data_IF_181634846969
#
_entry.id   IF_181634846969
#
_cell.length_a   1.000
_cell.length_b   1.000
_cell.length_c   1.000
_cell.angle_alpha   90.00
_cell.angle_beta   90.00
_cell.angle_gamma   90.00
#
_symmetry.space_group_name_H-M   'P 1'
#
loop_
_entity.id
_entity.type
_entity.pdbx_description
1 polymer ?
#
# COMPACT_ATOMS: atom_id res chain seq x y z
N UNK A 1 20.83 19.64 15.91
CA UNK A 1 20.02 18.75 14.46
C UNK A 1 19.26 20.13 13.81
N UNK A 2 19.40 19.70 12.50
CA UNK A 2 18.91 21.07 11.93
C UNK A 2 17.39 20.90 11.72
N UNK A 3 16.53 21.97 11.71
CA UNK A 3 15.33 22.16 11.41
C UNK A 3 15.04 21.17 10.26
N UNK A 4 15.55 21.22 9.50
CA UNK A 4 15.81 20.23 8.24
C UNK A 4 15.55 18.31 8.33
N UNK A 5 15.68 18.07 9.49
CA UNK A 5 16.42 16.49 10.00
C UNK A 5 14.92 16.25 10.45
N UNK A 6 14.54 17.15 10.75
CA UNK A 6 13.32 17.03 11.85
C UNK A 6 11.71 16.66 11.23
N UNK A 7 12.34 17.87 10.15
CA UNK A 7 10.72 17.54 9.43
C UNK A 7 10.62 16.39 8.56
N UNK A 8 11.79 16.13 7.75
CA UNK A 8 11.79 14.56 7.21
C UNK A 8 11.54 13.77 8.05
N UNK A 9 12.17 13.77 9.69
CA UNK A 9 11.84 12.39 10.43
C UNK A 9 9.82 12.36 10.47
N UNK A 10 9.51 13.52 10.54
CA UNK A 10 7.92 13.85 10.68
C UNK A 10 7.32 13.11 9.80
N UNK A 11 7.18 13.14 8.69
CA UNK A 11 7.20 13.01 6.93
C UNK A 11 7.36 11.56 7.18
N UNK A 12 8.42 11.12 7.56
CA UNK A 12 8.16 9.34 7.81
C UNK A 12 7.50 8.92 9.12
N UNK A 13 7.10 9.72 9.91
CA UNK A 13 6.10 9.30 11.07
C UNK A 13 4.66 8.97 10.55
N UNK A 14 4.59 10.11 9.56
CA UNK A 14 3.16 10.22 8.85
C UNK A 14 2.89 9.47 8.13
N UNK A 15 4.02 8.43 7.36
CA UNK A 15 4.06 7.91 6.43
C UNK A 15 3.62 6.14 7.09
N UNK A 16 3.73 6.28 8.30
CA UNK A 16 3.75 4.61 9.28
C UNK A 16 2.32 4.42 9.21
N UNK A 17 1.76 5.42 9.54
CA UNK A 17 -0.07 4.73 9.03
C UNK A 17 -0.69 4.67 8.31
N UNK A 18 -0.20 4.11 7.19
CA UNK A 18 -0.35 3.55 6.01
C UNK A 18 0.38 2.61 5.32
N UNK A 19 0.86 1.74 6.53
CA UNK A 19 1.31 0.74 6.13
C UNK A 19 0.59 -0.33 6.59
N UNK A 20 -0.63 -0.75 5.39
CA UNK A 20 -1.35 -1.72 5.74
C UNK A 20 -0.28 -3.04 5.43
N UNK A 21 -0.72 -3.95 6.40
CA UNK A 21 -0.12 -5.14 6.61
C UNK A 21 -0.33 -5.44 4.82
N UNK A 22 0.77 -6.05 4.52
CA UNK A 22 0.81 -6.99 3.30
C UNK A 22 0.66 -8.37 3.44
N UNK A 23 -0.68 -8.50 3.74
CA UNK A 23 -1.26 -9.93 3.99
C UNK A 23 -0.64 -10.61 2.96
N UNK A 24 -0.05 -11.73 2.81
CA UNK A 24 0.21 -12.68 1.60
C UNK A 24 -1.13 -13.37 1.69
N UNK A 25 -1.60 -12.73 0.60
CA UNK A 25 -3.08 -13.33 -0.09
C UNK A 25 -2.84 -14.06 -1.06
N UNK A 26 -2.97 -15.78 -0.61
CA UNK A 26 -3.52 -16.68 -1.63
C UNK A 26 -4.95 -17.02 -1.73
N UNK A 27 -5.68 -16.51 -2.80
CA UNK A 27 -6.69 -16.86 -3.51
C UNK A 27 -7.89 -15.68 -3.92
N UNK A 28 -7.83 -15.52 -5.12
CA UNK A 28 -9.16 -14.86 -5.39
C UNK A 28 -9.54 -13.32 -5.27
N UNK A 29 -9.52 -12.44 -4.16
CA UNK A 29 -9.57 -11.78 -3.69
C UNK A 29 -8.85 -10.19 -4.73
N UNK A 30 -9.88 -9.16 -4.83
CA UNK A 30 -9.27 -7.83 -5.48
C UNK A 30 -8.26 -7.59 -4.55
N UNK A 31 -7.25 -7.30 -4.73
CA UNK A 31 -6.46 -6.03 -4.02
C UNK A 31 -6.71 -5.49 -3.66
N UNK A 32 -7.01 -5.56 -2.45
CA UNK A 32 -7.30 -3.34 -2.06
C UNK A 32 -6.03 -2.42 -2.13
N UNK A 33 -6.63 -1.58 -2.17
CA UNK A 33 -5.66 -0.28 -2.74
C UNK A 33 -6.26 0.98 -2.24
N UNK A 34 -5.45 1.60 -2.10
CA UNK A 34 -5.74 2.63 -1.28
C UNK A 34 -6.72 3.91 -1.97
N UNK A 35 -7.07 3.84 -3.24
CA UNK A 35 -8.12 3.89 -3.85
C UNK A 35 -9.61 3.29 -3.82
N UNK A 36 -9.21 2.15 -3.24
CA UNK A 36 -10.75 1.54 -2.94
C UNK A 36 -11.16 2.01 -1.46
N UNK A 37 -10.54 2.53 -0.56
CA UNK A 37 -10.56 3.04 0.45
C UNK A 37 -11.26 4.72 0.23
N UNK A 38 -11.18 5.36 -0.53
CA UNK A 38 -11.66 6.44 -0.82
C UNK A 38 -12.84 6.01 -1.62
N UNK A 39 -13.01 5.40 -2.41
CA UNK A 39 -14.30 4.84 -3.32
C UNK A 39 -15.33 4.19 -2.16
N UNK A 40 -14.67 3.59 -1.45
CA UNK A 40 -15.57 3.10 0.63
C UNK A 40 -16.49 4.47 1.07
N UNK A 41 -15.90 5.47 1.16
CA UNK A 41 -16.22 6.61 1.67
C UNK A 41 -17.10 7.55 0.14
N UNK A 42 -17.67 6.91 -0.40
CA UNK A 42 -17.99 7.72 -1.54
C UNK A 42 -19.56 8.56 -1.28
N UNK A 43 -20.54 7.73 -0.37
CA UNK A 43 -21.35 8.60 -0.07
C UNK A 43 -21.44 9.92 1.06
N UNK A 44 -20.29 9.40 1.98
CA UNK A 44 -20.00 9.85 2.79
C UNK A 44 -19.27 11.40 2.33
N UNK A 45 -18.25 11.25 1.04
CA UNK A 45 -17.60 12.61 0.30
C UNK A 45 -18.47 13.18 -0.81
N UNK A 46 -19.87 12.27 -0.81
CA UNK A 46 -20.92 13.52 -1.98
C UNK A 46 -19.79 13.34 -3.10
N UNK A 47 -19.21 12.03 -3.35
CA UNK A 47 -19.14 12.23 -4.88
C UNK A 47 -19.79 11.73 -6.23
N UNK A 48 -19.55 13.14 -7.05
CA UNK A 48 -19.98 12.79 -8.30
C UNK A 48 -19.78 11.65 -8.97
N UNK A 49 -20.77 11.43 -10.24
CA UNK A 49 -20.68 10.32 -10.86
C UNK A 49 -19.47 10.11 -11.13
N UNK A 50 -19.16 11.43 -12.10
CA UNK A 50 -18.07 11.56 -12.63
C UNK A 50 -16.61 11.26 -12.38
N UNK A 51 -16.34 11.69 -10.83
CA UNK A 51 -15.65 11.27 -9.99
C UNK A 51 -15.56 9.94 -9.49
N UNK A 52 -16.26 9.47 -9.09
CA UNK A 52 -16.34 7.72 -8.92
C UNK A 52 -15.83 6.72 -10.43
N UNK A 53 -15.92 7.05 -11.68
CA UNK A 53 -15.61 6.59 -12.46
C UNK A 53 -14.16 6.84 -12.57
N UNK A 54 -13.83 8.52 -12.63
CA UNK A 54 -12.35 8.62 -12.72
C UNK A 54 -11.79 7.45 -11.76
N UNK A 55 -12.14 7.38 -10.42
CA UNK A 55 -11.39 7.04 -9.60
C UNK A 55 -11.61 5.46 -9.55
N UNK A 56 -12.49 5.08 -10.02
CA UNK A 56 -12.71 3.78 -10.44
C UNK A 56 -11.66 2.84 -11.33
N UNK A 57 -11.71 4.11 -12.49
CA UNK A 57 -10.33 3.28 -13.70
C UNK A 57 -9.58 3.49 -13.06
N UNK A 58 -9.09 4.34 -12.29
CA UNK A 58 -7.37 4.54 -11.68
C UNK A 58 -7.39 3.18 -10.44
N UNK A 59 -8.49 3.14 -10.46
CA UNK A 59 -8.12 1.97 -9.17
C UNK A 59 -8.00 0.59 -9.87
N UNK A 60 -8.91 0.57 -10.77
CA UNK A 60 -8.26 -0.67 -11.21
C UNK A 60 -7.22 -1.14 -12.08
N UNK A 61 -6.58 0.01 -12.67
CA UNK A 61 -5.23 0.29 -13.60
C UNK A 61 -4.71 0.08 -12.43
N UNK A 62 -4.30 0.68 -10.98
CA UNK A 62 -3.59 0.22 -10.14
C UNK A 62 -3.81 -1.34 -9.74
N UNK A 63 -4.63 -2.05 -9.75
CA UNK A 63 -4.60 -2.70 -8.91
C UNK A 63 -4.48 -3.92 -10.17
N UNK A 64 -4.41 -3.83 -11.23
CA UNK A 64 -3.67 -4.81 -12.61
C UNK A 64 -2.03 -5.10 -12.68
N UNK A 65 -1.82 -3.43 -12.46
CA UNK A 65 -0.25 -3.47 -12.13
C UNK A 65 0.55 -3.79 -11.19
N UNK A 66 -0.27 -3.80 -9.40
CA UNK A 66 0.42 -4.37 -8.43
C UNK A 66 -0.06 -5.93 -8.70
N UNK A 67 -1.49 -6.80 -8.76
CA UNK A 67 -1.33 -7.63 -9.74
C UNK A 67 0.64 -8.51 -10.30
N UNK A 68 0.79 -7.55 -11.52
CA UNK A 68 1.85 -7.88 -12.37
C UNK A 68 3.15 -7.98 -11.84
N UNK A 69 3.42 -6.81 -10.74
CA UNK A 69 4.55 -6.91 -9.72
C UNK A 69 4.95 -7.79 -8.40
N UNK A 70 3.34 -8.08 -8.31
CA UNK A 70 3.04 -9.33 -7.14
C UNK A 70 3.63 -10.24 -7.47
N UNK A 71 3.50 -10.97 -9.18
CA UNK A 71 3.75 -12.14 -9.37
C UNK A 71 5.12 -12.12 -10.17
N UNK A 72 5.81 -11.28 -10.31
CA UNK A 72 7.13 -11.21 -10.71
C UNK A 72 7.74 -11.22 -9.10
N UNK A 73 7.42 -10.43 -8.29
CA UNK A 73 7.91 -10.62 -6.82
C UNK A 73 7.80 -12.46 -5.96
N UNK A 74 6.93 -13.13 -6.40
CA UNK A 74 6.81 -13.92 -6.04
C UNK A 74 7.55 -15.51 -6.97
N UNK A 75 7.97 -15.01 -8.18
CA UNK A 75 8.72 -15.84 -9.27
C UNK A 75 10.24 -15.58 -8.64
N UNK A 76 10.15 -14.45 -8.43
CA UNK A 76 12.01 -13.87 -7.52
C UNK A 76 11.99 -14.49 -6.30
N UNK A 77 10.95 -14.89 -5.17
CA UNK A 77 11.17 -15.32 -3.93
C UNK A 77 11.16 -17.12 -4.32
N UNK A 78 10.13 -17.77 -5.35
CA UNK A 78 10.15 -19.10 -5.19
C UNK A 78 11.38 -19.53 -5.91
N UNK A 79 12.20 -18.80 -6.95
CA UNK A 79 13.84 -18.71 -7.06
C UNK A 79 14.62 -18.52 -5.95
N UNK A 80 14.87 -17.50 -5.35
CA UNK A 80 15.24 -17.75 -4.04
C UNK A 80 15.60 -19.32 -3.24
N UNK A 81 14.17 -19.39 -2.89
CA UNK A 81 13.57 -20.86 -2.19
C UNK A 81 14.42 -21.88 -2.41
N UNK A 82 14.50 -21.91 -4.11
CA UNK A 82 15.32 -23.06 -4.78
C UNK A 82 16.74 -22.91 -4.68
N UNK A 83 17.38 -21.93 -5.09
CA UNK A 83 18.65 -21.54 -4.84
C UNK A 83 19.42 -21.98 -3.08
N UNK A 84 18.17 -21.27 -2.43
CA UNK A 84 19.09 -21.99 -1.06
C UNK A 84 18.12 -23.18 -0.25
N UNK A 85 17.53 -23.59 -0.74
CA UNK A 85 17.36 -25.00 -0.39
C UNK A 85 18.18 -26.05 -0.85
N UNK A 86 19.83 -25.87 -1.49
CA UNK A 86 20.87 -26.50 -1.26
C UNK A 86 21.90 -25.75 -1.15
N UNK A 87 22.32 -25.47 -0.04
CA UNK A 87 23.12 -24.60 0.37
C UNK A 87 24.59 -25.33 0.32
N UNK A 88 24.68 -26.49 0.11
CA UNK A 88 26.41 -26.63 -0.22
C UNK A 88 26.94 -26.31 -1.40
N UNK A 89 25.97 -26.01 -2.55
CA UNK A 89 26.93 -25.18 -4.02
C UNK A 89 26.21 -23.67 -3.95
N UNK A 90 25.50 -23.13 -3.20
CA UNK A 90 24.88 -22.24 -3.62
C UNK A 90 25.84 -20.86 -4.22
N UNK A 91 25.03 -20.15 -4.89
CA UNK A 91 25.68 -19.19 -5.60
C UNK A 91 25.11 -18.19 -5.21
N UNK A 92 26.20 -17.32 -3.82
CA UNK A 92 25.57 -16.64 -2.92
C UNK A 92 25.64 -14.97 -4.00
N UNK A 93 26.19 -14.66 -4.56
CA UNK A 93 26.27 -13.71 -6.04
C UNK A 93 24.74 -13.42 -6.57
N UNK A 94 23.84 -14.57 -7.22
CA UNK A 94 22.82 -14.98 -8.33
C UNK A 94 22.13 -14.46 -6.87
N UNK A 95 22.14 -14.87 -5.62
CA UNK A 95 21.19 -15.07 -4.75
C UNK A 95 20.62 -13.90 -4.31
N UNK A 96 21.64 -13.04 -4.14
CA UNK A 96 21.93 -11.97 -3.78
C UNK A 96 21.06 -10.96 -4.44
N UNK A 97 21.54 -11.40 -6.18
CA UNK A 97 20.75 -10.53 -7.16
C UNK A 97 19.53 -10.28 -7.29
N UNK A 98 18.87 -11.75 -6.86
CA UNK A 98 17.48 -12.30 -6.98
C UNK A 98 16.77 -11.34 -5.37
N UNK A 99 17.66 -11.60 -4.27
CA UNK A 99 16.86 -10.83 -3.31
C UNK A 99 16.67 -9.76 -3.48
N UNK A 100 17.71 -8.81 -4.05
CA UNK A 100 17.65 -7.24 -4.35
C UNK A 100 16.16 -6.89 -5.37
N UNK A 101 16.38 -7.62 -6.33
CA UNK A 101 15.01 -7.92 -7.40
C UNK A 101 13.55 -7.96 -6.89
N UNK A 102 13.63 -9.05 -6.19
CA UNK A 102 12.46 -9.18 -5.07
C UNK A 102 12.28 -7.83 -4.57
N UNK A 103 12.99 -7.23 -3.41
CA UNK A 103 12.82 -5.91 -2.96
C UNK A 103 12.45 -5.15 -3.62
N UNK A 104 13.05 -4.90 -4.99
CA UNK A 104 12.71 -3.97 -6.30
C UNK A 104 11.07 -3.64 -6.42
N UNK A 105 10.86 -5.12 -6.25
CA UNK A 105 9.10 -5.23 -6.93
C UNK A 105 8.47 -4.66 -5.76
N UNK A 106 8.68 -5.18 -4.49
CA UNK A 106 7.93 -4.83 -3.49
C UNK A 106 7.86 -3.02 -3.23
N UNK A 107 9.00 -2.59 -3.39
CA UNK A 107 9.35 -0.97 -3.35
C UNK A 107 8.97 -0.19 -4.24
N UNK A 108 8.46 -0.82 -5.80
CA UNK A 108 7.60 -0.34 -6.83
C UNK A 108 6.20 -0.34 -6.71
N UNK A 109 5.66 -1.92 -6.19
CA UNK A 109 4.10 -1.81 -5.36
C UNK A 109 4.16 -0.56 -4.29
N UNK A 110 5.05 -0.56 -2.97
CA UNK A 110 4.99 1.03 -2.37
C UNK A 110 4.39 2.38 -3.25
N UNK A 111 5.58 2.44 -4.12
CA UNK A 111 5.90 3.86 -4.95
C UNK A 111 4.45 4.12 -5.55
N UNK A 112 3.72 3.14 -6.21
CA UNK A 112 2.76 3.08 -6.97
C UNK A 112 1.96 3.17 -6.46
N UNK A 113 1.50 2.58 -5.09
CA UNK A 113 0.22 3.31 -4.37
C UNK A 113 0.44 4.68 -4.16
N UNK A 114 1.91 4.81 -3.93
CA UNK A 114 1.46 6.58 -3.29
C UNK A 114 1.64 7.60 -4.48
N UNK A 115 2.10 6.99 -5.88
CA UNK A 115 1.42 7.86 -7.02
C UNK A 115 0.05 7.89 -7.21
N UNK A 116 -0.54 6.57 -7.30
CA UNK A 116 -1.94 6.68 -7.19
C UNK A 116 -2.66 7.64 -6.34
N UNK A 117 -2.41 7.20 -4.66
CA UNK A 117 -3.19 8.01 -3.86
C UNK A 117 -3.14 9.67 -4.15
N UNK A 118 -2.22 10.08 -4.68
CA UNK A 118 -1.71 11.30 -5.14
C UNK A 118 -2.93 11.75 -6.72
N UNK A 119 -2.56 11.12 -7.29
CA UNK A 119 -3.72 11.02 -8.21
C UNK A 119 -5.00 11.24 -7.80
N UNK A 120 -5.63 10.36 -7.57
CA UNK A 120 -7.05 9.69 -6.57
C UNK A 120 -7.16 11.38 -5.95
N UNK A 121 -6.55 11.66 -4.77
CA UNK A 121 -6.78 13.10 -3.94
C UNK A 121 -6.92 14.38 -4.95
N UNK A 122 -6.14 14.34 -6.29
CA UNK A 122 -6.42 15.42 -7.29
C UNK A 122 -7.56 15.07 -8.24
N UNK A 123 -8.32 14.12 -7.92
CA UNK A 123 -9.95 14.09 -8.51
C UNK A 123 -10.85 14.63 -7.31
N UNK A 124 -10.43 14.77 -6.24
CA UNK A 124 -11.38 15.39 -5.21
C UNK A 124 -11.24 16.74 -4.98
N UNK A 125 -12.23 17.62 -4.40
CA UNK A 125 -12.46 18.74 -4.16
C UNK A 125 -11.62 19.00 -2.58
N UNK A 126 -11.29 20.37 -1.84
CA UNK A 126 -10.40 20.32 -1.07
C UNK A 126 -11.43 20.35 0.11
N UNK A 127 -12.75 20.95 -0.14
CA UNK A 127 -13.77 19.61 0.98
C UNK A 127 -14.13 18.85 0.94
N UNK A 128 -13.90 18.16 -0.08
CA UNK A 128 -14.13 16.37 -0.03
C UNK A 128 -12.61 15.88 0.35
N UNK A 129 -11.55 16.37 0.28
CA UNK A 129 -9.93 16.15 0.90
C UNK A 129 -10.34 16.18 2.58
N UNK A 130 -10.27 17.72 3.25
CA UNK A 130 -10.69 17.37 4.55
C UNK A 130 -11.52 16.64 5.00
N UNK A 131 -12.91 16.16 4.43
CA UNK A 131 -13.86 15.43 5.09
C UNK A 131 -13.36 13.68 4.97
N UNK A 132 -12.63 13.27 3.88
CA UNK A 132 -12.02 12.59 4.07
C UNK A 132 -10.93 12.31 4.84
N UNK A 133 -9.97 13.09 4.97
CA UNK A 133 -8.82 12.85 6.50
C UNK A 133 -9.81 12.73 7.64
N UNK A 134 -10.98 13.82 8.04
CA UNK A 134 -11.39 13.56 9.15
C UNK A 134 -11.88 11.81 9.53
N UNK A 135 -12.47 11.64 8.14
CA UNK A 135 -13.25 10.38 7.86
C UNK A 135 -12.53 8.88 8.61
N UNK A 136 -10.95 9.12 7.74
CA UNK A 136 -9.60 7.92 8.42
C UNK A 136 -8.69 8.30 9.31
N UNK A 137 -9.16 9.71 9.96
CA UNK A 137 -8.64 9.33 10.89
C UNK A 137 -9.51 8.89 12.65
N UNK A 138 -10.65 9.60 12.32
CA UNK A 138 -11.83 8.57 12.93
C UNK A 138 -11.70 6.99 13.13
N UNK A 139 -11.48 6.79 12.07
CA UNK A 139 -11.64 4.79 11.74
C UNK A 139 -9.48 4.56 12.14
N UNK A 140 -9.21 5.77 12.21
CA UNK A 140 -7.79 5.14 12.77
C UNK A 140 -7.87 5.11 14.78
N UNK A 141 -8.69 6.09 15.13
CA UNK A 141 -9.15 5.93 16.08
C UNK A 141 -9.70 4.90 16.82
N UNK A 142 -11.25 4.20 16.41
CA UNK A 142 -11.54 3.21 16.30
C UNK A 142 -10.88 1.93 16.75
N UNK A 143 -10.17 1.65 15.53
CA UNK A 143 -9.34 0.55 15.19
C UNK A 143 -8.22 0.75 16.62
N UNK A 144 -7.56 1.80 16.81
CA UNK A 144 -6.66 1.72 18.10
C UNK A 144 -7.41 1.42 19.56
N UNK A 145 -8.58 1.61 19.61
CA UNK A 145 -9.56 1.13 20.75
C UNK A 145 -10.26 -0.34 20.88
N UNK A 146 -10.37 -0.45 19.56
CA UNK A 146 -10.64 -2.11 19.11
C UNK A 146 -8.98 -2.94 19.45
N UNK A 147 -8.10 -2.96 19.10
CA UNK A 147 -6.85 -3.11 19.82
C UNK A 147 -6.17 -2.99 20.97
N UNK A 148 -6.67 -2.28 21.42
CA UNK A 148 -6.53 -2.34 23.25
C UNK A 148 -7.77 -3.12 24.08
N UNK A 149 -8.57 -3.14 23.65
CA UNK A 149 -9.55 -3.82 23.93
C UNK A 149 -9.29 -5.25 24.38
N UNK A 150 -8.86 -5.60 23.24
CA UNK A 150 -8.23 -6.92 22.70
C UNK A 150 -7.22 -7.21 23.64
N UNK A 151 -6.81 -6.09 23.90
CA UNK A 151 -5.53 -7.12 25.28
C UNK A 151 -5.72 -6.88 26.45
N UNK A 152 -6.74 -6.58 27.15
CA UNK A 152 -7.49 -6.89 28.28
C UNK A 152 -8.60 -7.94 28.72
N UNK A 153 -8.75 -8.81 27.43
CA UNK A 153 -9.36 -10.44 27.60
C UNK A 153 -7.84 -11.55 27.54
#
# INVERSE_FOLDING_TARGET
MSRKLLNVVLVFMFASMITMPVLLYAGGDVPETPITKILSCKTGLQLSDSQIKKLTILDNNLKNQIIQLRCQAQIRKTEIDNFTSNWLNMNGTAVRQLIKEYYNFLADIKLLNIKAIMQARGVLTREQLKKFTELVSIESMIQKMESGIAQFD
#
